data_IF_277064301698
#
_entry.id   IF_277064301698
#
_cell.length_a   1.000
_cell.length_b   1.000
_cell.length_c   1.000
_cell.angle_alpha   90.00
_cell.angle_beta   90.00
_cell.angle_gamma   90.00
#
_symmetry.space_group_name_H-M   'P 1'
#
loop_
_entity.id
_entity.type
_entity.pdbx_description
1 polymer ?
#
# COMPACT_ATOMS: atom_id res chain seq x y z
N UNK A 1 24.16 -3.14 -4.00
CA UNK A 1 22.58 -4.28 -3.68
C UNK A 1 23.02 -5.38 -2.57
N UNK A 2 21.98 -5.42 -2.11
CA UNK A 2 22.07 -6.58 -0.66
C UNK A 2 20.44 -7.43 -1.02
N UNK A 3 20.87 -8.83 -0.63
CA UNK A 3 19.90 -9.58 -0.90
C UNK A 3 19.18 -9.74 0.12
N UNK A 4 17.83 -9.82 0.18
CA UNK A 4 16.93 -9.90 1.32
C UNK A 4 15.93 -10.95 1.11
N UNK A 5 15.86 -11.94 1.94
CA UNK A 5 15.08 -12.86 1.75
C UNK A 5 13.38 -12.94 2.88
N UNK A 6 12.48 -13.36 2.67
CA UNK A 6 11.20 -13.22 3.42
C UNK A 6 10.55 -14.04 2.70
N UNK A 7 10.14 -15.00 3.57
CA UNK A 7 9.80 -16.21 2.84
C UNK A 7 10.24 -17.00 1.56
N UNK A 8 9.25 -17.16 0.70
CA UNK A 8 9.87 -17.83 -0.58
C UNK A 8 10.43 -16.66 -1.38
N UNK A 9 10.65 -15.10 -1.20
CA UNK A 9 10.79 -14.04 -2.07
C UNK A 9 12.14 -14.12 -1.63
N UNK A 10 13.02 -13.90 -3.15
CA UNK A 10 14.38 -13.30 -2.65
C UNK A 10 14.35 -11.59 -3.60
N UNK A 11 14.85 -10.99 -3.11
CA UNK A 11 15.15 -9.39 -3.60
C UNK A 11 16.39 -9.29 -3.49
N UNK A 12 16.73 -7.95 -4.95
CA UNK A 12 18.25 -7.97 -4.57
C UNK A 12 17.83 -6.32 -4.85
N UNK A 13 18.35 -5.47 -3.60
CA UNK A 13 17.43 -4.46 -2.88
C UNK A 13 18.80 -3.34 -3.13
N UNK A 14 18.90 -2.30 -3.37
CA UNK A 14 19.40 -1.08 -3.02
C UNK A 14 18.99 -0.10 -1.74
N UNK A 15 19.53 -0.74 -0.55
CA UNK A 15 19.04 -0.01 0.42
C UNK A 15 19.10 1.57 0.52
N UNK A 16 20.55 2.04 0.26
CA UNK A 16 21.00 3.01 0.18
C UNK A 16 20.18 3.86 -0.43
N UNK A 17 19.86 3.64 -1.85
CA UNK A 17 19.12 4.53 -3.36
C UNK A 17 17.64 4.87 -2.01
N UNK A 18 17.18 2.98 -1.82
CA UNK A 18 15.45 3.44 -1.78
C UNK A 18 15.41 4.63 -0.36
N UNK A 19 16.76 4.38 0.28
CA UNK A 19 16.45 5.39 1.87
C UNK A 19 17.00 7.11 1.36
N UNK A 20 17.64 7.26 -0.30
CA UNK A 20 17.80 8.57 -0.59
C UNK A 20 16.37 9.10 -1.32
N UNK A 21 15.61 8.25 -1.77
CA UNK A 21 14.60 8.33 -2.60
C UNK A 21 13.51 8.66 -1.44
N UNK A 22 13.82 8.23 -0.13
CA UNK A 22 12.63 8.56 1.05
C UNK A 22 13.20 10.19 1.38
N UNK A 23 13.89 10.31 1.62
CA UNK A 23 14.31 11.64 1.81
C UNK A 23 13.89 13.05 1.39
N UNK A 24 13.62 12.61 -0.42
CA UNK A 24 13.29 13.60 -1.15
C UNK A 24 12.08 13.62 -1.82
N UNK A 25 11.26 12.73 -1.86
CA UNK A 25 9.87 11.99 -2.58
C UNK A 25 9.10 13.09 -1.75
N UNK A 26 7.84 13.29 -2.13
CA UNK A 26 6.85 14.26 -1.92
C UNK A 26 5.62 13.25 -1.88
N UNK A 27 5.80 13.93 -0.51
CA UNK A 27 4.04 13.31 0.22
C UNK A 27 2.76 13.77 0.11
N UNK A 28 1.64 13.14 0.45
CA UNK A 28 0.16 14.16 0.34
C UNK A 28 -0.08 14.67 1.82
N UNK A 29 -0.63 15.67 1.45
CA UNK A 29 -1.21 16.18 2.55
C UNK A 29 -2.61 16.54 3.08
N UNK A 30 -3.29 15.15 2.64
CA UNK A 30 -4.61 15.17 2.62
C UNK A 30 -4.71 14.89 4.19
N UNK A 31 -6.23 14.75 4.76
CA UNK A 31 -6.12 14.34 6.07
C UNK A 31 -6.31 12.99 6.39
N UNK A 32 -6.51 12.24 5.63
CA UNK A 32 -6.39 10.76 5.98
C UNK A 32 -4.63 10.50 5.71
N UNK A 33 -4.53 10.67 4.94
CA UNK A 33 -2.63 10.56 5.21
C UNK A 33 -1.84 11.05 5.69
N UNK A 34 -2.06 12.63 6.36
CA UNK A 34 -1.45 13.30 7.98
C UNK A 34 -1.80 12.41 8.84
N UNK A 35 -3.37 11.98 9.23
CA UNK A 35 -3.70 10.71 10.46
C UNK A 35 -2.81 9.31 10.51
N UNK A 36 -2.23 9.12 9.05
CA UNK A 36 -1.21 7.85 8.51
C UNK A 36 -0.51 8.09 9.66
N UNK A 37 0.41 9.38 8.88
CA UNK A 37 1.66 9.35 9.45
C UNK A 37 2.08 10.00 10.99
N UNK A 38 0.64 10.45 11.24
CA UNK A 38 0.95 10.90 12.70
C UNK A 38 1.11 9.75 13.76
N UNK A 39 0.83 8.58 13.55
CA UNK A 39 0.86 7.01 14.35
C UNK A 39 1.60 6.12 13.50
N UNK A 40 1.04 5.98 12.46
CA UNK A 40 1.40 4.46 12.15
C UNK A 40 3.15 3.33 12.31
N UNK A 41 3.80 4.44 12.63
CA UNK A 41 5.13 4.28 13.43
C UNK A 41 5.26 3.66 14.48
N UNK A 42 4.34 3.89 15.15
CA UNK A 42 3.89 3.89 17.17
C UNK A 42 3.23 2.32 17.02
N UNK A 43 2.03 2.63 15.81
CA UNK A 43 1.17 1.35 16.15
C UNK A 43 1.35 0.23 15.12
N UNK A 44 2.38 0.22 14.16
CA UNK A 44 2.73 -0.91 13.50
C UNK A 44 4.27 -0.60 13.39
N UNK A 45 4.84 -0.98 14.90
CA UNK A 45 6.13 -0.99 14.68
C UNK A 45 6.93 -2.47 14.66
N UNK A 46 6.32 -3.46 14.09
CA UNK A 46 6.70 -4.90 13.32
C UNK A 46 6.92 -4.46 11.72
N UNK A 47 5.97 -3.97 11.49
CA UNK A 47 5.84 -3.35 9.78
C UNK A 47 6.93 -2.29 9.74
N UNK A 48 7.24 -1.28 10.35
CA UNK A 48 7.78 -0.43 10.62
C UNK A 48 9.30 -1.17 10.03
N UNK A 49 9.75 -2.39 10.93
CA UNK A 49 11.10 -2.82 10.79
C UNK A 49 11.13 -3.71 9.68
N UNK A 50 10.05 -4.28 9.46
CA UNK A 50 9.98 -4.92 8.03
C UNK A 50 10.47 -4.25 6.88
N UNK A 51 9.71 -3.18 7.11
CA UNK A 51 10.12 -1.57 5.54
C UNK A 51 11.53 -0.89 5.76
N UNK A 52 12.09 -0.86 6.62
CA UNK A 52 13.14 -0.26 7.13
C UNK A 52 14.46 -1.68 7.04
N UNK A 53 14.05 -2.83 6.70
CA UNK A 53 15.08 -3.66 6.17
C UNK A 53 15.13 -3.41 4.84
N UNK A 54 14.25 -2.99 3.76
CA UNK A 54 14.39 -2.08 2.65
C UNK A 54 14.43 -0.96 2.19
N UNK A 55 14.94 -0.35 3.46
CA UNK A 55 15.03 1.58 3.48
C UNK A 55 14.07 2.68 2.95
N UNK A 56 12.55 1.55 3.30
CA UNK A 56 11.62 2.47 3.04
C UNK A 56 11.32 3.34 3.99
N UNK A 57 10.72 3.98 4.15
CA UNK A 57 10.43 4.75 5.51
C UNK A 57 8.23 4.79 5.61
N UNK A 58 8.39 3.93 6.82
CA UNK A 58 7.02 3.86 6.91
C UNK A 58 6.06 5.03 6.42
N UNK A 59 6.29 6.16 6.97
CA UNK A 59 5.84 7.15 7.41
C UNK A 59 5.82 8.14 6.28
N UNK A 60 6.31 7.78 5.20
CA UNK A 60 6.15 8.39 3.37
C UNK A 60 5.57 7.64 2.28
N UNK A 61 4.70 6.89 2.57
CA UNK A 61 4.32 6.23 1.64
C UNK A 61 4.16 6.64 0.22
N UNK A 62 4.44 6.21 -1.07
CA UNK A 62 3.79 6.94 -2.23
C UNK A 62 2.55 6.93 -2.57
N UNK A 63 1.78 5.83 -2.65
CA UNK A 63 0.29 6.24 -2.27
C UNK A 63 -0.81 5.59 -1.41
N UNK A 64 -1.46 6.05 -0.80
CA UNK A 64 -2.32 5.66 0.37
C UNK A 64 -3.67 5.92 -0.31
N UNK A 65 -4.63 4.79 -0.55
CA UNK A 65 -5.83 4.21 -0.72
C UNK A 65 -6.66 4.23 0.19
N UNK A 66 -7.61 5.19 0.64
CA UNK A 66 -8.63 5.55 2.08
C UNK A 66 -9.68 5.43 1.88
N UNK A 67 -10.40 4.86 2.56
CA UNK A 67 -11.99 4.89 2.75
C UNK A 67 -12.25 5.50 4.00
N UNK A 68 -13.08 6.57 4.55
CA UNK A 68 -13.59 7.18 5.80
C UNK A 68 -14.60 6.19 6.44
N UNK A 69 -14.70 5.46 7.28
CA UNK A 69 -15.37 4.90 8.31
C UNK A 69 -16.27 5.35 9.78
N UNK A 70 -16.85 4.57 10.23
CA UNK A 70 -17.53 5.39 11.51
C UNK A 70 -16.92 6.02 12.54
N UNK A 71 -15.57 4.94 12.84
CA UNK A 71 -14.76 5.23 13.89
C UNK A 71 -13.53 5.23 13.68
N UNK A 72 -12.98 5.28 12.35
CA UNK A 72 -11.74 4.33 12.35
C UNK A 72 -11.25 4.61 10.30
N UNK A 73 -10.28 4.86 9.58
CA UNK A 73 -10.05 4.88 8.39
C UNK A 73 -9.51 3.84 8.09
N UNK A 74 -10.36 2.92 6.52
CA UNK A 74 -9.71 1.74 6.66
C UNK A 74 -8.84 2.20 5.39
N UNK A 75 -7.52 1.89 5.34
CA UNK A 75 -6.49 2.33 4.76
C UNK A 75 -6.45 0.79 3.80
N UNK A 76 -7.31 0.76 2.48
CA UNK A 76 -7.50 -0.18 1.44
C UNK A 76 -6.12 -0.49 1.31
N UNK A 77 -4.82 0.35 0.61
CA UNK A 77 -3.35 0.07 0.36
C UNK A 77 -2.90 1.57 0.51
N UNK A 78 -1.66 0.68 1.27
CA UNK A 78 -0.33 1.66 1.40
C UNK A 78 0.54 1.15 0.76
N UNK A 79 1.42 1.70 -0.63
CA UNK A 79 2.22 1.42 -1.80
C UNK A 79 3.57 2.02 -1.06
N UNK A 80 4.67 1.37 -1.72
CA UNK A 80 5.90 1.82 -1.07
C UNK A 80 7.06 1.41 -2.21
N UNK A 81 7.58 1.95 -2.62
CA UNK A 81 8.99 1.74 -4.15
C UNK A 81 9.80 1.36 -3.34
N UNK A 82 10.92 0.38 -3.52
CA UNK A 82 12.09 -0.42 -3.40
C UNK A 82 12.61 -0.33 -4.74
N UNK A 83 13.75 0.40 -4.40
CA UNK A 83 15.28 0.75 -5.57
C UNK A 83 15.47 -0.86 -5.77
N UNK A 84 15.45 -1.69 -6.61
CA UNK A 84 15.98 -2.71 -6.99
C UNK A 84 15.16 -3.88 -7.77
N UNK A 85 15.17 -5.00 -7.94
CA UNK A 85 14.21 -5.77 -8.02
C UNK A 85 14.19 -7.31 -7.40
N UNK A 86 12.86 -7.89 -7.91
CA UNK A 86 12.69 -9.01 -7.23
C UNK A 86 13.09 -10.56 -8.07
N UNK A 87 13.87 -11.22 -7.27
CA UNK A 87 14.91 -12.49 -8.07
C UNK A 87 13.64 -13.29 -7.91
N UNK A 88 13.34 -13.82 -7.16
CA UNK A 88 12.28 -15.08 -6.96
C UNK A 88 10.52 -14.34 -6.30
N UNK A 89 9.91 -14.56 -7.12
CA UNK A 89 8.56 -14.57 -6.39
C UNK A 89 8.17 -15.49 -5.35
N UNK A 90 7.33 -14.98 -4.31
CA UNK A 90 6.92 -16.71 -3.46
C UNK A 90 5.14 -16.41 -4.20
N UNK A 91 5.01 -17.61 -3.75
CA UNK A 91 3.38 -17.89 -4.31
C UNK A 91 2.54 -17.52 -3.22
N UNK A 92 2.42 -17.02 -2.37
CA UNK A 92 1.59 -15.92 -1.23
C UNK A 92 1.80 -14.75 -0.78
N UNK A 93 1.25 -13.87 -0.23
CA UNK A 93 1.73 -12.88 0.41
C UNK A 93 2.31 -13.22 1.92
N UNK A 94 2.99 -11.66 2.03
CA UNK A 94 3.58 -11.98 3.62
C UNK A 94 2.38 -11.62 4.10
N UNK A 95 2.94 -12.55 5.64
CA UNK A 95 1.55 -11.89 6.56
C UNK A 95 2.97 -11.69 7.72
N UNK A 96 2.20 -10.08 8.54
CA UNK A 96 2.64 -9.64 9.49
C UNK A 96 1.73 -9.62 9.97
N UNK A 97 2.05 -10.49 11.68
CA UNK A 97 0.61 -10.06 12.67
C UNK A 97 1.82 -9.06 13.29
N UNK A 98 1.00 -8.13 13.77
CA UNK A 98 2.09 -6.94 14.61
C UNK A 98 0.79 -6.27 15.79
N UNK A 99 0.41 -5.18 15.72
CA UNK A 99 -1.23 -5.10 16.52
C UNK A 99 -2.17 -5.05 15.84
N UNK A 100 -2.07 -5.48 14.48
CA UNK A 100 -2.64 -5.85 13.20
C UNK A 100 -2.59 -6.91 12.44
N UNK A 101 -3.10 -7.56 12.15
CA UNK A 101 -3.04 -8.75 11.09
C UNK A 101 -3.23 -7.92 10.04
N UNK A 102 -1.50 -7.97 9.19
CA UNK A 102 -1.38 -7.17 7.46
C UNK A 102 -0.92 -8.04 6.52
N UNK A 103 -1.47 -7.64 5.50
CA UNK A 103 -0.87 -8.85 4.60
C UNK A 103 -0.38 -7.62 3.20
N UNK A 104 1.29 -7.96 2.99
CA UNK A 104 1.86 -7.48 1.87
C UNK A 104 1.79 -8.37 1.08
N UNK A 105 1.51 -7.35 -0.24
CA UNK A 105 2.06 -7.88 -1.84
C UNK A 105 2.92 -7.39 -2.24
N UNK A 106 3.66 -7.84 -2.83
CA UNK A 106 4.91 -7.72 -3.62
C UNK A 106 4.62 -7.57 -5.26
N UNK A 107 4.58 -6.67 -5.78
CA UNK A 107 4.37 -6.22 -6.97
C UNK A 107 5.76 -5.70 -7.60
N UNK A 108 5.84 -6.59 -9.15
CA UNK A 108 6.97 -6.34 -9.60
C UNK A 108 7.08 -5.38 -10.61
N UNK A 109 7.31 -4.14 -10.17
CA UNK A 109 6.85 -2.89 -11.12
C UNK A 109 6.31 -1.73 -10.48
N UNK A 110 5.09 -1.08 -11.56
CA UNK A 110 4.57 -0.49 -11.12
C UNK A 110 3.16 -0.31 -10.61
N UNK A 111 2.93 -0.33 -8.74
CA UNK A 111 1.60 0.27 -8.54
C UNK A 111 0.45 1.17 -8.69
N UNK A 112 1.23 2.34 -8.09
CA UNK A 112 0.90 3.57 -8.52
C UNK A 112 2.17 4.64 -8.82
N UNK A 113 1.79 5.81 -8.76
CA UNK A 113 2.74 6.79 -9.13
C UNK A 113 3.65 7.36 -8.23
N UNK A 114 4.85 7.52 -8.51
CA UNK A 114 6.42 6.93 -8.16
C UNK A 114 7.45 8.20 -8.88
N UNK A 115 8.87 8.20 -8.01
CA UNK A 115 9.44 9.27 -8.23
C UNK A 115 10.99 8.34 -9.07
N UNK A 116 10.22 7.30 -8.93
CA UNK A 116 11.46 5.79 -9.54
C UNK A 116 11.35 6.24 -11.09
N UNK A 117 12.92 6.10 -11.43
CA UNK A 117 13.09 5.53 -12.95
C UNK A 117 13.94 4.69 -13.14
N UNK A 118 14.71 3.80 -12.72
CA UNK A 118 15.36 2.87 -12.37
C UNK A 118 14.44 1.70 -11.93
N UNK A 119 15.18 0.08 -12.04
CA UNK A 119 14.27 -0.70 -11.64
C UNK A 119 13.98 -0.51 -10.43
N UNK A 120 12.79 -1.09 -10.08
CA UNK A 120 12.02 -0.99 -8.70
C UNK A 120 11.15 -2.50 -8.53
N UNK A 121 10.85 -2.30 -7.46
CA UNK A 121 9.61 -3.19 -6.96
C UNK A 121 8.77 -2.59 -6.08
N UNK A 122 7.43 -2.97 -5.92
CA UNK A 122 6.23 -2.06 -4.63
C UNK A 122 5.73 -3.07 -3.93
N UNK A 123 5.89 -2.52 -2.57
CA UNK A 123 5.61 -3.09 -1.76
C UNK A 123 4.18 -2.17 -1.20
N UNK A 124 3.08 -3.37 -1.37
CA UNK A 124 1.48 -2.91 -0.94
C UNK A 124 1.38 -3.70 0.44
N UNK A 125 0.93 -2.58 1.41
CA UNK A 125 0.79 -3.28 2.40
C UNK A 125 -1.01 -2.88 2.39
N UNK A 126 -1.71 -4.09 2.71
CA UNK A 126 -3.27 -4.13 3.30
C UNK A 126 -3.59 -4.07 4.46
N UNK A 127 -4.83 -4.02 4.76
CA UNK A 127 -6.09 -4.45 6.14
C UNK A 127 -5.35 -3.29 7.31
N UNK A 128 -4.64 -2.22 7.01
CA UNK A 128 -4.45 -1.19 7.89
C UNK A 128 -5.64 0.21 8.46
N UNK A 129 -5.97 -0.61 9.48
CA UNK A 129 -7.08 0.61 10.52
C UNK A 129 -6.90 1.13 11.63
N UNK A 130 -6.98 2.82 11.11
CA UNK A 130 -6.30 3.54 11.99
C UNK A 130 -7.39 3.93 12.55
N UNK A 131 -7.50 4.40 13.79
CA UNK A 131 -8.40 5.76 14.64
C UNK A 131 -7.91 7.12 14.28
N UNK A 132 -9.05 7.76 14.05
CA UNK A 132 -8.61 9.09 13.82
C UNK A 132 -7.70 9.73 15.11
N UNK A 133 -6.84 10.44 15.14
CA UNK A 133 -5.62 11.14 16.38
C UNK A 133 -5.71 12.50 15.93
N UNK A 134 -5.77 13.12 15.14
CA UNK A 134 -5.46 14.57 14.82
C UNK A 134 -6.75 15.17 15.20
N UNK A 135 -5.96 16.59 15.99
CA UNK A 135 -6.62 17.56 16.01
C UNK A 135 -7.54 18.62 15.44
N UNK A 136 -7.91 18.17 14.44
CA UNK A 136 -9.34 18.13 13.06
C UNK A 136 -10.39 16.97 13.07
N UNK A 137 -11.29 17.83 12.60
CA UNK A 137 -12.64 17.31 12.43
C UNK A 137 -12.18 15.94 11.37
N UNK A 138 -12.89 14.96 11.80
CA UNK A 138 -12.88 13.88 11.46
C UNK A 138 -13.53 13.72 9.86
N UNK A 139 -12.58 13.55 8.73
CA UNK A 139 -13.48 13.86 7.46
C UNK A 139 -14.99 13.06 7.14
N UNK A 140 -15.84 13.75 7.11
CA UNK A 140 -17.16 12.91 6.83
C UNK A 140 -16.62 12.29 5.46
N UNK A 141 -17.37 11.00 5.61
CA UNK A 141 -17.79 10.05 4.58
C UNK A 141 -18.61 10.69 3.74
N UNK A 142 -17.83 10.62 2.09
CA UNK A 142 -18.17 11.03 1.12
C UNK A 142 -19.69 11.08 1.39
N UNK A 143 -20.93 11.51 2.03
CA UNK A 143 -22.57 10.85 1.56
C UNK A 143 -22.72 10.76 0.67
N UNK A 144 -23.34 9.68 0.03
CA UNK A 144 -23.86 9.10 -1.01
C UNK A 144 -24.49 9.84 -2.05
N UNK A 145 -24.64 10.87 -2.10
CA UNK A 145 -24.90 11.69 -3.30
C UNK A 145 -24.37 11.97 -4.32
N UNK A 146 -24.02 10.86 -5.45
CA UNK A 146 -24.70 10.78 -6.63
C UNK A 146 -24.05 9.58 -6.61
N UNK A 147 -25.42 8.50 -7.37
CA UNK A 147 -25.73 7.57 -7.95
C UNK A 147 -25.48 8.43 -9.12
N UNK A 148 -24.02 8.06 -10.07
CA UNK A 148 -23.76 7.91 -10.88
C UNK A 148 -24.15 6.48 -11.83
N UNK A 149 -24.88 6.84 -12.70
CA UNK A 149 -25.37 5.78 -13.36
C UNK A 149 -24.39 5.21 -14.31
N UNK A 150 -23.56 4.36 -14.27
CA UNK A 150 -22.67 3.83 -14.87
C UNK A 150 -23.82 3.07 -15.73
N UNK A 151 -23.96 3.28 -16.63
CA UNK A 151 -24.76 2.72 -17.88
C UNK A 151 -23.25 2.31 -18.62
N UNK A 152 -23.22 0.89 -19.15
CA UNK A 152 -22.33 0.55 -20.07
C UNK A 152 -21.17 -0.19 -19.03
N UNK A 153 -21.14 -1.62 -18.99
CA UNK A 153 -21.27 -2.70 -19.38
C UNK A 153 -22.14 -3.95 -18.34
N UNK A 154 -23.58 -4.17 -19.12
CA UNK A 154 -24.29 -5.73 -18.89
C UNK A 154 -23.92 -6.54 -19.95
N UNK A 155 -22.65 -6.92 -20.86
CA UNK A 155 -23.09 -7.42 -21.93
C UNK A 155 -21.62 -8.07 -21.80
N UNK A 156 -21.10 -8.65 -20.47
CA UNK A 156 -20.18 -9.75 -20.92
C UNK A 156 -20.28 -10.94 -20.18
N UNK A 157 -21.32 -10.88 -19.13
CA UNK A 157 -21.69 -12.36 -18.33
C UNK A 157 -22.73 -12.80 -18.86
N UNK A 158 -23.11 -12.96 -20.14
CA UNK A 158 -24.62 -13.46 -21.11
C UNK A 158 -24.04 -14.20 -21.93
N UNK A 159 -22.93 -14.34 -22.08
CA UNK A 159 -22.16 -15.32 -22.83
C UNK A 159 -21.83 -16.75 -22.93
N UNK A 160 -21.60 -17.17 -21.99
CA UNK A 160 -21.15 -18.46 -21.54
C UNK A 160 -22.14 -19.62 -20.85
N UNK A 161 -23.61 -18.98 -21.01
CA UNK A 161 -24.60 -20.07 -20.45
C UNK A 161 -25.59 -20.98 -21.79
N UNK A 162 -24.97 -20.29 -22.98
CA UNK A 162 -25.61 -20.78 -24.24
C UNK A 162 -24.67 -21.52 -25.54
N UNK A 163 -23.96 -22.49 -24.73
CA UNK A 163 -23.00 -23.69 -25.85
C UNK A 163 -22.71 -24.78 -24.73
N UNK A 164 -23.63 -24.76 -24.31
CA UNK A 164 -24.02 -26.42 -24.12
C UNK A 164 -25.60 -27.32 -24.54
N UNK A 165 -25.37 -27.57 -25.65
CA UNK A 165 -26.12 -28.73 -26.39
C UNK A 165 -25.42 -29.19 -27.42
#
# INVERSE_FOLDING_TARGET
>A
MKTIQKDEYIFSVDVKKTQEYYKIHSVCDCPCCRNYYAQIKNKLPKLDKFLNEFGVDISRPDEIMSVEENNYIDYITVDYTVCGNVQSMGTYEIDIYDNLFLSIVIIDGFASPNEQTEKYFTISVMQIKLPWVLNEPFPLPVTKKARFKFKIFDKLFKRQKNNKT
#
